data_IF_715190730042
#
_entry.id   IF_715190730042
#
_cell.length_a   1.000
_cell.length_b   1.000
_cell.length_c   1.000
_cell.angle_alpha   90.00
_cell.angle_beta   90.00
_cell.angle_gamma   90.00
#
_symmetry.space_group_name_H-M   'P 1'
#
loop_
_entity.id
_entity.type
_entity.pdbx_description
1 polymer ?
#
# COMPACT_ATOMS: atom_id res chain seq x y z
N UNK A 1 -50.81 -19.88 12.14
CA UNK A 1 -50.61 -19.85 10.27
C UNK A 1 -49.34 -20.44 10.20
N UNK A 2 -48.35 -19.91 10.12
CA UNK A 2 -46.71 -19.92 10.19
C UNK A 2 -46.57 -22.10 10.01
N UNK A 3 -46.97 -22.26 11.45
CA UNK A 3 -46.66 -23.71 11.60
C UNK A 3 -47.58 -24.77 10.43
N UNK A 4 -48.41 -24.50 10.11
CA UNK A 4 -49.18 -25.26 8.83
C UNK A 4 -48.39 -24.90 7.65
N UNK A 5 -48.43 -23.60 7.56
CA UNK A 5 -47.77 -23.41 5.86
C UNK A 5 -46.36 -24.55 6.00
N UNK A 6 -45.63 -24.36 6.90
CA UNK A 6 -44.13 -25.22 6.86
C UNK A 6 -44.10 -26.78 7.68
N UNK A 7 -45.05 -27.54 7.84
CA UNK A 7 -45.40 -28.18 8.65
C UNK A 7 -44.06 -29.50 8.32
N UNK A 8 -42.90 -29.46 7.27
CA UNK A 8 -41.81 -29.99 7.00
C UNK A 8 -40.48 -29.32 7.98
N UNK A 9 -40.58 -27.75 8.50
CA UNK A 9 -39.97 -27.50 9.60
C UNK A 9 -40.34 -28.14 11.10
N UNK A 10 -41.83 -28.45 11.55
CA UNK A 10 -42.08 -28.54 12.43
C UNK A 10 -42.02 -29.68 13.25
N UNK A 11 -42.46 -30.30 14.29
CA UNK A 11 -42.54 -31.66 14.65
C UNK A 11 -43.91 -31.44 14.48
N UNK A 12 -44.77 -32.62 14.44
CA UNK A 12 -45.66 -33.36 14.28
C UNK A 12 -46.83 -32.80 15.56
N UNK A 13 -46.28 -32.69 17.16
CA UNK A 13 -47.13 -32.36 17.95
C UNK A 13 -47.33 -30.79 17.92
N UNK A 14 -46.09 -29.82 17.47
CA UNK A 14 -46.19 -28.22 17.31
C UNK A 14 -47.32 -28.55 16.47
N UNK A 15 -47.49 -29.18 15.05
CA UNK A 15 -48.73 -28.96 14.33
C UNK A 15 -50.43 -29.58 14.38
N UNK A 16 -50.22 -30.67 15.52
CA UNK A 16 -51.20 -30.80 15.75
C UNK A 16 -51.61 -29.58 16.90
N UNK A 17 -51.35 -29.17 17.72
CA UNK A 17 -51.68 -28.20 18.57
C UNK A 17 -51.87 -26.70 17.75
N UNK A 18 -50.92 -26.98 16.70
CA UNK A 18 -51.65 -25.34 15.88
C UNK A 18 -52.68 -25.55 15.08
N UNK A 19 -53.38 -26.57 14.69
CA UNK A 19 -54.37 -27.24 13.92
C UNK A 19 -55.85 -26.70 15.18
N UNK A 20 -55.40 -27.31 16.37
CA UNK A 20 -56.49 -26.93 17.52
C UNK A 20 -56.36 -25.26 18.01
N UNK A 21 -55.67 -24.74 17.97
CA UNK A 21 -55.70 -23.54 18.63
C UNK A 21 -56.20 -22.46 17.18
N UNK A 22 -55.98 -23.15 15.92
CA UNK A 22 -56.44 -22.27 14.53
C UNK A 22 -58.03 -22.90 14.59
N UNK A 23 -58.64 -23.79 14.80
CA UNK A 23 -60.30 -24.43 15.06
C UNK A 23 -60.92 -23.68 16.26
N UNK A 24 -60.51 -23.40 16.92
CA UNK A 24 -60.39 -22.44 18.65
C UNK A 24 -60.49 -21.12 18.15
N UNK A 25 -59.83 -20.60 16.93
CA UNK A 25 -59.49 -19.06 16.81
C UNK A 25 -60.68 -19.31 15.44
N UNK A 26 -61.85 -19.06 15.81
CA UNK A 26 -62.86 -18.44 14.00
C UNK A 26 -62.71 -17.51 14.02
N UNK A 27 -61.76 -17.63 12.77
CA UNK A 27 -60.79 -16.17 12.06
C UNK A 27 -61.31 -17.01 10.54
N UNK A 28 -61.95 -15.41 10.01
CA UNK A 28 -62.61 -14.75 9.07
C UNK A 28 -61.83 -15.48 7.38
N UNK A 29 -62.09 -15.88 6.53
CA UNK A 29 -61.94 -16.42 5.42
C UNK A 29 -60.84 -15.04 4.94
N UNK A 30 -61.05 -13.92 5.00
CA UNK A 30 -60.34 -12.38 5.07
C UNK A 30 -59.04 -12.70 5.71
N UNK A 31 -58.92 -13.15 7.24
CA UNK A 31 -58.28 -12.62 8.00
C UNK A 31 -57.17 -13.99 7.36
N UNK A 32 -57.35 -15.18 6.74
CA UNK A 32 -56.70 -16.06 6.72
C UNK A 32 -55.61 -15.85 5.60
N UNK A 33 -56.54 -15.22 4.06
CA UNK A 33 -56.40 -14.80 3.33
C UNK A 33 -55.21 -13.74 3.72
N UNK A 34 -55.28 -13.03 3.79
CA UNK A 34 -54.35 -11.69 4.34
C UNK A 34 -52.42 -12.14 5.56
N UNK A 35 -53.31 -13.51 6.00
CA UNK A 35 -52.07 -14.43 6.82
C UNK A 35 -51.02 -15.01 5.84
N UNK A 36 -51.98 -15.77 5.04
CA UNK A 36 -51.23 -16.43 3.77
C UNK A 36 -50.49 -15.25 3.02
N UNK A 37 -51.17 -14.07 2.87
CA UNK A 37 -50.14 -13.12 1.73
C UNK A 37 -48.70 -12.98 2.39
N UNK A 38 -48.92 -12.16 3.63
CA UNK A 38 -48.01 -12.12 4.65
C UNK A 38 -46.83 -13.08 4.45
N UNK A 39 -47.23 -14.80 4.96
CA UNK A 39 -45.88 -15.25 5.07
C UNK A 39 -45.38 -15.41 3.65
N UNK A 40 -46.22 -15.21 2.45
CA UNK A 40 -45.51 -15.53 0.97
C UNK A 40 -44.47 -14.59 0.90
N UNK A 41 -44.75 -13.15 1.70
CA UNK A 41 -43.95 -12.03 1.39
C UNK A 41 -42.99 -11.97 2.33
N UNK A 42 -43.04 -12.79 3.64
CA UNK A 42 -41.73 -12.94 4.73
C UNK A 42 -41.27 -14.15 3.74
N UNK A 43 -41.33 -14.90 2.93
CA UNK A 43 -40.84 -16.22 2.47
C UNK A 43 -39.87 -15.52 0.74
N UNK A 44 -40.70 -14.58 0.49
CA UNK A 44 -39.96 -14.14 -0.43
C UNK A 44 -39.40 -13.09 -0.03
N UNK A 45 -39.02 -12.80 1.27
CA UNK A 45 -38.43 -11.27 1.56
C UNK A 45 -37.05 -11.90 1.72
N UNK A 46 -37.06 -13.49 3.17
CA UNK A 46 -36.04 -14.54 3.35
C UNK A 46 -35.07 -14.56 2.31
N UNK A 47 -35.87 -15.80 1.35
CA UNK A 47 -35.06 -15.92 -0.13
C UNK A 47 -34.48 -15.19 -0.72
N UNK A 48 -34.58 -13.52 -0.70
CA UNK A 48 -34.06 -12.71 -1.66
C UNK A 48 -33.00 -12.04 -0.35
N UNK A 49 -32.99 -12.16 0.87
CA UNK A 49 -31.81 -12.05 1.95
C UNK A 49 -30.57 -13.13 1.18
N UNK A 50 -31.23 -14.20 1.83
CA UNK A 50 -30.13 -15.07 1.67
C UNK A 50 -29.77 -15.51 -0.13
N UNK A 51 -30.13 -14.96 -0.99
CA UNK A 51 -29.56 -14.80 -2.62
C UNK A 51 -28.69 -13.66 -2.10
N UNK A 52 -29.29 -12.35 -1.81
CA UNK A 52 -27.96 -11.49 -1.61
C UNK A 52 -26.93 -11.27 -0.34
N UNK A 53 -26.90 -12.36 0.31
CA UNK A 53 -26.16 -12.86 1.23
C UNK A 53 -24.84 -13.70 0.24
N UNK A 54 -25.07 -14.55 -0.41
CA UNK A 54 -25.04 -15.58 -1.26
C UNK A 54 -24.00 -14.91 -1.98
N UNK A 55 -24.93 -14.04 -3.03
CA UNK A 55 -23.86 -13.12 -3.71
C UNK A 55 -23.27 -11.97 -2.98
N UNK A 56 -23.44 -11.44 -2.02
CA UNK A 56 -21.76 -11.13 -1.22
C UNK A 56 -20.71 -12.02 -1.08
N UNK A 57 -21.32 -13.00 -0.82
CA UNK A 57 -20.01 -13.71 -0.36
C UNK A 57 -18.90 -14.43 -1.96
N UNK A 58 -20.31 -14.10 -2.39
CA UNK A 58 -19.69 -14.54 -4.21
C UNK A 58 -18.53 -13.44 -4.32
N UNK A 59 -18.86 -12.62 -4.12
CA UNK A 59 -18.06 -11.24 -4.42
C UNK A 59 -16.89 -11.12 -3.64
N UNK A 60 -17.04 -11.68 -2.46
CA UNK A 60 -15.76 -11.25 -1.26
C UNK A 60 -15.22 -12.58 -1.60
N UNK A 61 -15.04 -13.80 -1.63
CA UNK A 61 -14.88 -14.98 -2.06
C UNK A 61 -13.67 -15.03 -3.53
N UNK A 62 -14.90 -14.05 -4.60
CA UNK A 62 -14.01 -13.81 -5.83
C UNK A 62 -13.01 -12.69 -5.82
N UNK A 63 -12.85 -11.65 -4.80
CA UNK A 63 -11.75 -10.66 -4.50
C UNK A 63 -10.69 -11.46 -3.34
N UNK A 64 -10.86 -12.47 -2.85
CA UNK A 64 -9.90 -13.45 -1.70
C UNK A 64 -9.21 -14.40 -2.82
N UNK A 65 -9.87 -15.08 -3.56
CA UNK A 65 -9.02 -16.03 -4.32
C UNK A 65 -8.09 -15.27 -5.71
N UNK A 66 -8.55 -13.95 -6.16
CA UNK A 66 -8.20 -13.36 -7.33
C UNK A 66 -6.52 -12.77 -6.64
N UNK A 67 -7.10 -12.31 -5.00
CA UNK A 67 -6.00 -11.91 -4.04
C UNK A 67 -5.27 -13.42 -4.15
N UNK A 68 -5.41 -14.28 -3.56
CA UNK A 68 -4.47 -15.47 -3.23
C UNK A 68 -3.89 -15.94 -4.52
N UNK A 69 -4.37 -15.80 -5.54
CA UNK A 69 -3.64 -16.11 -7.17
C UNK A 69 -2.59 -14.60 -6.99
N UNK A 70 -2.94 -13.75 -6.87
CA UNK A 70 -1.71 -12.32 -6.68
C UNK A 70 -1.07 -12.25 -5.71
N UNK A 71 -1.11 -13.28 -4.81
CA UNK A 71 0.29 -13.54 -3.18
C UNK A 71 0.90 -14.43 -3.84
N UNK A 72 0.91 -15.26 -5.03
CA UNK A 72 1.59 -16.43 -5.75
C UNK A 72 2.31 -15.67 -7.12
N UNK A 73 1.66 -14.62 -7.92
CA UNK A 73 2.48 -14.74 -9.24
C UNK A 73 3.88 -15.03 -9.80
N UNK A 74 4.87 -15.45 -8.44
CA UNK A 74 6.19 -15.56 -9.23
C UNK A 74 6.47 -17.16 -8.97
N UNK A 75 5.35 -18.22 -8.51
CA UNK A 75 5.31 -19.33 -8.34
C UNK A 75 6.34 -20.14 -9.52
N UNK A 76 5.99 -19.45 -10.83
CA UNK A 76 6.18 -20.60 -11.86
C UNK A 76 7.67 -20.12 -12.17
N UNK A 77 8.31 -19.13 -11.45
CA UNK A 77 9.93 -18.95 -11.26
C UNK A 77 11.21 -20.01 -11.03
N UNK A 78 12.06 -19.91 -11.24
CA UNK A 78 13.47 -20.58 -10.74
C UNK A 78 13.48 -20.40 -9.35
N UNK A 79 13.85 -21.36 -8.12
CA UNK A 79 13.70 -20.59 -6.81
C UNK A 79 14.67 -19.62 -6.38
N UNK A 80 15.35 -19.13 -7.06
CA UNK A 80 16.64 -18.01 -7.47
C UNK A 80 15.54 -17.33 -7.79
N UNK A 81 14.53 -16.73 -8.52
CA UNK A 81 14.43 -15.16 -8.83
C UNK A 81 13.60 -15.03 -7.94
N UNK A 82 12.19 -15.50 -7.33
CA UNK A 82 11.52 -15.78 -6.49
C UNK A 82 12.72 -15.16 -5.28
N UNK A 83 13.77 -15.79 -4.76
CA UNK A 83 14.67 -15.06 -3.84
C UNK A 83 15.08 -13.76 -3.72
N UNK A 84 15.42 -13.50 -4.99
CA UNK A 84 15.83 -12.12 -5.10
C UNK A 84 15.17 -11.02 -5.14
N UNK A 85 13.41 -11.43 -5.51
CA UNK A 85 12.85 -10.59 -5.39
C UNK A 85 11.94 -10.29 -3.70
N UNK A 86 12.08 -11.36 -3.13
CA UNK A 86 11.73 -11.33 -1.60
C UNK A 86 13.05 -10.28 -0.85
N UNK A 87 14.46 -10.40 -1.43
CA UNK A 87 15.42 -9.77 -0.67
C UNK A 87 15.24 -8.37 -1.06
N UNK A 88 14.83 -8.12 -2.14
CA UNK A 88 14.60 -6.89 -2.97
C UNK A 88 13.25 -5.81 -1.90
N UNK A 89 12.21 -6.88 -1.79
CA UNK A 89 10.73 -6.54 -0.87
C UNK A 89 11.55 -6.37 0.84
N UNK A 90 12.04 -7.07 1.19
CA UNK A 90 12.67 -6.81 1.96
C UNK A 90 13.86 -5.70 2.47
N UNK A 91 14.37 -5.13 1.49
CA UNK A 91 15.44 -4.34 1.94
C UNK A 91 14.61 -2.95 1.29
N UNK A 92 13.89 -2.64 0.76
CA UNK A 92 13.05 -1.51 0.90
C UNK A 92 11.99 -1.50 1.57
N UNK A 93 11.58 -2.34 2.15
CA UNK A 93 10.22 -2.73 2.94
C UNK A 93 11.39 -1.73 4.52
N UNK A 94 12.01 -2.39 5.10
CA UNK A 94 12.76 -1.64 5.74
C UNK A 94 13.44 -0.70 5.95
N UNK A 95 13.88 0.27 4.54
CA UNK A 95 14.11 1.25 4.26
C UNK A 95 13.02 2.20 4.28
N UNK A 96 11.42 1.73 3.64
CA UNK A 96 10.15 2.58 3.88
C UNK A 96 9.87 2.71 5.61
N UNK A 97 10.28 1.61 6.31
CA UNK A 97 9.91 1.95 7.62
C UNK A 97 10.86 2.56 7.92
N UNK A 98 12.58 2.81 7.84
CA UNK A 98 13.30 3.93 8.10
C UNK A 98 13.09 5.25 7.50
N UNK A 99 12.72 5.59 6.43
CA UNK A 99 11.84 6.86 5.83
C UNK A 99 10.76 7.30 6.49
N UNK A 100 10.11 6.21 6.77
CA UNK A 100 8.74 6.63 8.16
C UNK A 100 9.26 7.08 9.21
N UNK A 101 10.07 6.21 9.95
CA UNK A 101 10.40 7.25 11.22
C UNK A 101 11.18 7.84 11.15
N UNK A 102 11.75 8.37 10.27
CA UNK A 102 13.01 10.13 10.56
C UNK A 102 12.19 10.80 9.70
N UNK A 103 10.63 10.55 8.89
CA UNK A 103 9.89 11.41 8.23
C UNK A 103 8.55 11.69 9.35
N UNK A 104 8.40 11.38 10.12
CA UNK A 104 7.47 11.39 11.25
C UNK A 104 8.02 12.67 12.15
N UNK A 105 9.01 11.70 12.53
CA UNK A 105 10.41 13.35 13.25
C UNK A 105 9.92 14.71 12.79
N UNK A 106 10.43 14.60 10.80
CA UNK A 106 10.29 15.59 10.42
C UNK A 106 9.05 16.67 10.36
N UNK A 107 7.51 15.62 10.06
CA UNK A 107 6.18 16.11 10.13
C UNK A 107 6.03 16.79 11.68
N UNK A 108 6.56 16.49 12.80
CA UNK A 108 6.07 17.06 13.60
C UNK A 108 6.53 18.14 13.73
N UNK A 109 8.25 18.26 13.50
CA UNK A 109 8.90 19.68 13.73
C UNK A 109 7.90 21.08 12.57
N UNK A 110 7.62 20.30 11.49
CA UNK A 110 7.11 21.29 10.35
C UNK A 110 5.69 22.07 11.16
N UNK A 111 4.60 20.95 11.65
CA UNK A 111 3.38 21.45 12.52
C UNK A 111 3.68 22.58 13.14
N UNK A 112 4.76 22.39 14.25
CA UNK A 112 5.10 23.02 15.40
C UNK A 112 5.62 24.92 14.70
N UNK A 113 6.33 24.99 13.31
CA UNK A 113 7.13 25.79 12.70
C UNK A 113 6.18 26.63 12.01
N UNK A 114 6.33 28.31 11.80
CA UNK A 114 6.03 29.35 10.64
C UNK A 114 5.68 28.28 9.36
N UNK A 115 4.53 27.84 8.54
CA UNK A 115 4.58 27.70 7.58
C UNK A 115 5.61 27.81 6.22
N UNK A 116 5.54 28.88 6.22
CA UNK A 116 5.94 29.67 5.12
C UNK A 116 7.00 29.44 4.13
N UNK A 117 7.99 27.99 4.72
CA UNK A 117 9.32 27.67 3.39
C UNK A 117 8.97 25.94 3.42
N UNK A 118 8.55 25.47 4.68
CA UNK A 118 8.31 24.07 5.35
C UNK A 118 7.55 23.13 4.30
N UNK A 119 6.43 23.70 3.25
CA UNK A 119 5.54 23.20 2.70
C UNK A 119 5.85 22.35 1.41
N UNK A 120 6.59 22.76 0.96
CA UNK A 120 7.36 22.17 -0.54
C UNK A 120 8.44 20.72 -0.11
N UNK A 121 8.73 21.07 1.55
CA UNK A 121 9.99 19.83 1.98
C UNK A 121 8.57 18.63 2.18
N UNK A 122 7.67 19.40 3.19
CA UNK A 122 6.68 18.26 3.57
C UNK A 122 5.85 17.76 2.42
N UNK A 123 5.56 18.47 1.37
CA UNK A 123 5.06 17.04 0.29
C UNK A 123 5.60 16.67 -0.01
N UNK A 124 7.24 16.88 -0.37
CA UNK A 124 8.11 15.71 -0.79
C UNK A 124 8.68 14.59 0.03
N UNK A 125 8.82 15.03 1.21
CA UNK A 125 8.61 13.92 2.24
C UNK A 125 7.54 13.19 2.68
N UNK A 126 6.33 13.56 2.60
CA UNK A 126 4.97 12.82 2.75
C UNK A 126 4.56 12.12 1.16
N UNK A 127 5.47 12.80 0.09
CA UNK A 127 5.78 11.85 -1.07
C UNK A 127 6.02 10.78 -1.19
N UNK A 128 7.78 10.82 -0.98
CA UNK A 128 8.42 10.10 -0.78
C UNK A 128 7.91 8.62 0.13
N UNK A 129 7.71 9.12 1.58
CA UNK A 129 6.80 8.19 2.68
C UNK A 129 5.69 7.27 1.83
N UNK A 130 5.12 7.92 1.06
CA UNK A 130 3.72 7.33 0.53
C UNK A 130 4.39 6.52 -0.91
N UNK A 131 5.14 6.82 -1.58
CA UNK A 131 5.81 6.26 -2.98
C UNK A 131 6.27 4.71 -2.89
N UNK A 132 7.27 4.46 -2.22
CA UNK A 132 8.23 3.64 -1.36
C UNK A 132 7.20 2.44 -1.37
N UNK A 133 6.54 2.41 -0.12
CA UNK A 133 5.54 1.55 0.20
C UNK A 133 4.42 0.80 -0.43
N UNK A 134 4.29 1.70 -1.37
CA UNK A 134 3.38 1.62 -2.84
C UNK A 134 3.98 0.83 -3.68
N UNK A 135 5.33 1.21 -3.77
CA UNK A 135 6.59 0.77 -4.51
C UNK A 135 6.82 -1.12 -4.33
N UNK A 136 7.39 -0.72 -3.13
CA UNK A 136 7.27 -2.53 -2.61
C UNK A 136 6.24 -3.29 -2.91
N UNK A 137 4.70 -2.95 -2.33
CA UNK A 137 3.45 -3.54 -2.35
C UNK A 137 3.44 -4.06 -3.68
N UNK A 138 3.27 -2.64 -4.80
CA UNK A 138 3.24 -3.07 -6.17
C UNK A 138 4.46 -4.10 -6.73
N UNK A 139 5.68 -4.14 -6.33
CA UNK A 139 6.56 -4.63 -7.13
C UNK A 139 6.37 -6.92 -6.62
N UNK A 140 5.77 -6.52 -4.48
CA UNK A 140 6.00 -8.01 -4.30
C UNK A 140 4.33 -9.11 -4.97
N UNK A 141 3.37 -7.79 -5.16
CA UNK A 141 2.01 -8.68 -6.50
C UNK A 141 2.86 -8.77 -7.84
N UNK A 142 4.15 -8.32 -8.06
CA UNK A 142 4.01 -8.89 -9.65
C UNK A 142 4.01 -7.65 -10.68
N UNK A 143 3.66 -6.66 -10.21
CA UNK A 143 2.86 -5.18 -11.27
C UNK A 143 3.93 -4.52 -11.87
N UNK A 144 4.07 -4.04 -12.75
CA UNK A 144 5.47 -3.23 -13.92
C UNK A 144 5.28 -1.96 -13.17
N UNK A 145 4.52 -1.73 -12.53
CA UNK A 145 4.31 -0.35 -11.69
C UNK A 145 5.19 -0.18 -10.67
N UNK A 146 5.15 -1.24 -9.50
CA UNK A 146 6.11 -1.39 -8.89
C UNK A 146 7.18 -1.28 -9.33
N UNK A 147 7.64 -2.22 -10.32
CA UNK A 147 8.94 -2.20 -10.64
C UNK A 147 9.84 -0.56 -11.09
N UNK A 148 8.55 -0.12 -11.75
CA UNK A 148 9.17 1.64 -12.20
C UNK A 148 9.41 1.98 -11.08
N UNK A 149 8.76 2.57 -10.10
CA UNK A 149 8.58 3.27 -8.66
C UNK A 149 9.97 3.04 -8.05
N UNK A 150 9.94 1.76 -7.60
CA UNK A 150 11.56 1.24 -7.33
C UNK A 150 12.95 1.55 -8.15
N UNK A 151 12.78 1.52 -9.34
CA UNK A 151 13.85 1.99 -10.71
C UNK A 151 14.00 3.41 -10.21
N UNK A 152 12.70 3.79 -10.52
CA UNK A 152 12.73 5.38 -10.39
C UNK A 152 13.87 6.19 -8.95
N UNK A 153 13.01 5.80 -8.07
CA UNK A 153 13.54 5.77 -6.78
C UNK A 153 14.99 5.73 -6.49
N UNK A 154 15.41 4.26 -6.94
CA UNK A 154 16.56 4.15 -6.81
C UNK A 154 17.67 5.13 -7.89
N UNK A 155 17.26 5.46 -8.83
CA UNK A 155 18.54 5.92 -10.03
C UNK A 155 18.43 7.69 -8.79
N UNK A 156 16.91 8.18 -8.34
CA UNK A 156 16.90 9.40 -7.52
C UNK A 156 18.16 9.24 -6.82
N UNK A 157 18.20 8.12 -5.61
CA UNK A 157 19.05 8.02 -4.23
C UNK A 157 20.46 8.00 -5.59
N UNK A 158 20.55 7.69 -6.31
CA UNK A 158 21.98 7.59 -7.19
C UNK A 158 22.62 8.66 -7.54
N UNK A 159 21.55 9.37 -8.22
CA UNK A 159 22.16 10.72 -8.39
C UNK A 159 22.34 11.73 -7.73
N UNK A 160 20.94 11.52 -6.51
CA UNK A 160 21.54 12.53 -4.90
C UNK A 160 22.63 12.02 -4.13
N UNK A 161 22.96 11.11 -4.33
CA UNK A 161 24.54 10.50 -3.26
C UNK A 161 25.79 11.03 -4.49
N UNK A 162 25.49 11.17 -5.78
CA UNK A 162 26.79 11.46 -6.50
C UNK A 162 26.55 13.32 -6.09
N UNK A 163 25.68 14.14 -6.52
CA UNK A 163 25.71 15.37 -5.95
C UNK A 163 25.79 16.04 -5.19
N UNK A 164 25.55 14.81 -3.61
CA UNK A 164 26.13 15.10 -2.21
C UNK A 164 27.11 15.00 -2.44
N UNK A 165 27.93 14.10 -2.96
CA UNK A 165 29.33 13.15 -2.84
C UNK A 165 30.14 14.45 -3.06
N UNK A 166 30.24 14.85 -4.72
CA UNK A 166 30.95 16.21 -4.95
C UNK A 166 30.28 17.75 -4.06
N UNK A 167 29.18 17.77 -3.89
CA UNK A 167 29.25 18.79 -2.68
C UNK A 167 30.23 18.81 -1.93
N UNK A 168 30.43 17.51 -0.90
CA UNK A 168 31.48 17.26 0.42
C UNK A 168 32.83 17.28 -0.29
N UNK A 169 33.01 16.96 -1.20
CA UNK A 169 34.50 17.18 -2.00
C UNK A 169 34.71 18.62 -2.13
N UNK A 170 33.58 19.38 -2.46
CA UNK A 170 33.86 20.81 -2.87
C UNK A 170 34.13 21.85 -1.38
N UNK A 171 33.36 21.06 -0.79
CA UNK A 171 33.21 21.91 1.06
C UNK A 171 34.58 22.20 1.62
N UNK A 172 35.52 22.95 1.81
CA UNK A 172 36.33 23.49 2.47
C UNK A 172 36.15 23.32 4.09
N UNK A 173 36.82 22.80 4.71
CA UNK A 173 37.29 22.39 5.54
C UNK A 173 36.78 23.54 6.84
N UNK A 174 35.69 24.25 7.08
CA UNK A 174 35.59 24.80 7.95
C UNK A 174 36.58 24.91 8.93
N UNK A 175 38.07 26.02 9.00
CA UNK A 175 38.91 25.54 9.62
C UNK A 175 38.53 26.19 11.31
N UNK A 176 38.40 24.87 12.01
CA UNK A 176 37.60 25.31 13.65
C UNK A 176 38.31 26.27 14.19
N UNK A 177 38.64 27.63 14.14
CA UNK A 177 39.30 28.81 14.36
C UNK A 177 38.14 29.68 16.03
N UNK A 178 38.56 28.99 16.70
CA UNK A 178 38.27 29.78 18.12
C UNK A 178 36.31 30.48 18.19
N UNK A 179 35.94 30.34 17.93
CA UNK A 179 34.41 31.09 18.02
C UNK A 179 33.39 29.86 17.27
N UNK A 180 33.77 28.60 17.51
CA UNK A 180 32.21 28.06 16.87
C UNK A 180 31.28 28.20 17.87
N UNK A 181 30.63 29.05 18.80
CA UNK A 181 29.64 29.31 19.52
C UNK A 181 28.51 29.80 18.79
N UNK A 182 27.88 29.40 17.22
CA UNK A 182 26.82 29.36 16.79
C UNK A 182 26.41 28.87 15.45
N UNK A 183 25.93 27.08 15.49
CA UNK A 183 24.82 27.30 15.52
C UNK A 183 24.26 25.77 16.26
N UNK A 184 23.12 26.16 16.31
CA UNK A 184 22.42 25.03 17.15
C UNK A 184 22.04 23.81 15.62
N UNK A 185 22.18 24.58 14.56
CA UNK A 185 22.41 23.66 13.42
C UNK A 185 23.36 22.51 13.13
N UNK A 186 24.83 23.18 13.68
CA UNK A 186 25.51 22.76 13.51
C UNK A 186 25.97 21.58 14.14
N UNK A 187 25.17 21.45 15.55
CA UNK A 187 24.82 19.68 16.32
C UNK A 187 23.61 19.00 15.68
N UNK A 188 23.41 19.58 14.29
CA UNK A 188 21.49 18.92 13.93
C UNK A 188 21.84 18.14 12.85
N UNK A 189 22.81 18.23 11.88
CA UNK A 189 23.06 18.33 10.58
C UNK A 189 24.46 17.33 10.76
N UNK A 190 24.90 16.28 11.48
CA UNK A 190 25.80 15.51 11.10
C UNK A 190 26.21 15.42 9.73
N UNK A 191 26.96 16.12 9.10
CA UNK A 191 27.49 16.03 7.37
C UNK A 191 27.76 14.82 7.37
N UNK A 192 27.13 13.84 6.60
CA UNK A 192 27.87 12.21 6.18
C UNK A 192 29.16 12.33 5.77
N UNK A 193 29.89 11.73 6.15
CA UNK A 193 31.65 11.58 5.36
C UNK A 193 31.27 11.01 3.76
N UNK A 194 32.39 11.49 3.26
CA UNK A 194 32.75 11.75 1.58
C UNK A 194 32.53 9.68 1.42
N UNK A 195 33.50 9.23 2.42
CA UNK A 195 33.31 7.82 2.16
C UNK A 195 31.97 7.28 2.90
N UNK A 196 31.16 7.35 3.81
CA UNK A 196 29.82 6.76 3.53
C UNK A 196 28.59 7.26 2.36
N UNK A 197 29.01 8.19 1.81
CA UNK A 197 27.82 8.57 0.79
C UNK A 197 28.48 7.85 -0.08
N UNK A 198 29.73 7.49 -0.51
CA UNK A 198 30.46 6.86 -1.59
C UNK A 198 29.50 5.14 -1.38
N UNK A 199 29.69 4.68 -0.18
CA UNK A 199 28.74 3.42 -0.26
C UNK A 199 27.84 3.06 -0.32
N UNK A 200 27.35 4.45 0.33
CA UNK A 200 25.90 4.19 -0.11
C UNK A 200 25.36 4.78 -1.87
N UNK A 201 25.96 5.57 -2.24
CA UNK A 201 26.13 5.46 -3.69
C UNK A 201 26.88 4.29 -4.73
N UNK A 202 27.39 3.28 -4.01
CA UNK A 202 27.95 2.22 -4.88
C UNK A 202 26.38 0.90 -4.17
N UNK A 203 25.86 0.65 -3.35
CA UNK A 203 24.58 -0.04 -2.69
C UNK A 203 23.54 0.29 -3.33
N UNK A 204 23.47 1.37 -3.61
CA UNK A 204 21.98 1.98 -4.71
C UNK A 204 22.26 1.76 -6.11
N UNK A 205 23.87 1.63 -7.04
CA UNK A 205 23.97 1.12 -8.02
C UNK A 205 24.49 -0.33 -8.01
N UNK A 206 24.32 -1.45 -7.07
CA UNK A 206 24.39 -2.45 -7.10
C UNK A 206 22.79 -3.44 -6.69
N UNK A 207 21.99 -1.96 -6.45
CA UNK A 207 20.37 -2.64 -6.32
C UNK A 207 19.60 -2.00 -7.81
N UNK A 208 20.10 -1.22 -8.11
CA UNK A 208 19.78 -0.68 -9.62
C UNK A 208 20.27 -1.84 -10.96
N UNK A 209 21.47 -2.55 -10.51
CA UNK A 209 21.98 -3.51 -11.49
C UNK A 209 21.11 -4.54 -11.36
N UNK A 210 21.00 -4.82 -10.03
CA UNK A 210 20.13 -6.33 -9.38
C UNK A 210 18.55 -5.72 -10.20
N UNK A 211 18.19 -4.74 -10.16
CA UNK A 211 16.86 -4.66 -11.03
C UNK A 211 16.74 -4.47 -12.36
N UNK A 212 17.56 -4.05 -12.99
CA UNK A 212 18.05 -4.51 -14.59
C UNK A 212 18.49 -5.83 -14.99
N UNK A 213 18.28 -6.59 -13.67
CA UNK A 213 18.84 -7.80 -14.91
C UNK A 213 17.11 -9.03 -15.69
N UNK A 214 17.57 -9.61 -16.59
CA UNK A 214 16.65 -9.27 -17.87
C UNK A 214 15.66 -10.65 -17.52
N UNK A 215 15.83 -11.69 -16.38
CA UNK A 215 14.87 -12.30 -15.46
C UNK A 215 13.94 -11.41 -14.92
N UNK A 216 14.23 -11.10 -14.05
CA UNK A 216 13.58 -10.06 -13.31
C UNK A 216 12.52 -8.76 -14.19
N UNK A 217 12.83 -8.39 -15.20
CA UNK A 217 12.50 -7.70 -16.34
C UNK A 217 11.64 -8.46 -16.95
N UNK A 218 11.29 -9.36 -17.35
CA UNK A 218 10.82 -10.67 -18.40
C UNK A 218 9.59 -10.72 -17.31
N UNK A 219 9.59 -11.09 -15.66
CA UNK A 219 8.55 -11.47 -15.07
C UNK A 219 7.96 -10.39 -14.67
N UNK A 220 8.25 -8.87 -14.89
CA UNK A 220 7.58 -8.02 -14.43
C UNK A 220 6.69 -7.03 -16.01
N UNK A 221 7.05 -7.48 -17.00
CA UNK A 221 6.93 -7.25 -18.46
C UNK A 221 7.68 -6.16 -18.91
N UNK A 222 8.77 -5.62 -18.46
CA UNK A 222 9.45 -4.44 -18.52
C UNK A 222 9.90 -4.05 -19.96
N UNK A 223 9.35 -3.44 -20.49
CA UNK A 223 9.68 -2.19 -21.50
C UNK A 223 10.16 -1.46 -21.39
N UNK A 224 11.29 -0.93 -22.89
CA UNK A 224 11.90 0.49 -23.00
C UNK A 224 11.43 1.13 -22.46
N UNK A 225 9.87 1.76 -22.39
CA UNK A 225 8.98 2.61 -22.24
C UNK A 225 9.03 2.90 -20.46
N UNK A 226 8.96 1.51 -19.98
CA UNK A 226 8.84 1.48 -18.28
C UNK A 226 10.44 2.44 -18.11
N UNK A 227 11.45 2.04 -18.44
CA UNK A 227 12.61 3.39 -18.10
C UNK A 227 12.62 4.79 -18.47
N UNK A 228 12.24 5.45 -19.83
CA UNK A 228 11.59 6.54 -19.62
C UNK A 228 10.69 7.10 -18.50
N UNK A 229 9.33 6.15 -17.72
CA UNK A 229 8.90 6.51 -16.88
C UNK A 229 9.19 6.35 -15.61
N UNK A 230 10.59 5.58 -15.12
CA UNK A 230 11.32 5.72 -14.23
C UNK A 230 11.99 6.80 -14.05
N UNK A 231 13.11 7.61 -15.45
CA UNK A 231 13.73 8.33 -15.52
C UNK A 231 12.82 9.89 -15.22
N UNK A 232 11.71 9.55 -15.85
CA UNK A 232 10.57 11.00 -15.78
C UNK A 232 10.36 11.09 -14.40
N UNK A 233 10.26 9.52 -13.55
CA UNK A 233 9.81 9.94 -12.26
C UNK A 233 10.48 10.74 -11.00
N UNK A 234 12.20 10.05 -11.63
CA UNK A 234 13.10 10.32 -10.91
C UNK A 234 13.49 12.31 -11.28
N UNK A 235 13.51 12.56 -12.11
CA UNK A 235 13.80 13.66 -12.55
C UNK A 235 12.59 14.62 -11.75
N UNK A 236 11.22 14.06 -11.54
CA UNK A 236 10.03 14.99 -11.38
C UNK A 236 10.56 15.27 -9.62
N UNK A 237 11.00 13.96 -8.91
CA UNK A 237 11.22 14.22 -7.59
C UNK A 237 12.22 14.91 -7.17
N UNK A 238 13.61 14.85 -8.45
CA UNK A 238 14.50 15.96 -8.18
C UNK A 238 14.38 17.39 -8.51
N UNK A 239 13.53 17.58 -9.38
CA UNK A 239 13.17 18.89 -9.38
C UNK A 239 12.34 19.50 -8.36
N UNK A 240 11.44 18.81 -7.65
CA UNK A 240 10.62 18.98 -6.31
C UNK A 240 11.99 19.72 -5.27
N UNK A 241 12.84 18.39 -4.87
CA UNK A 241 14.30 18.62 -4.39
C UNK A 241 14.64 19.45 -4.21
N UNK A 242 15.30 19.95 -5.67
CA UNK A 242 15.74 21.11 -5.83
C UNK A 242 15.43 22.55 -5.67
N UNK A 243 14.07 22.53 -6.10
CA UNK A 243 13.29 23.53 -5.41
C UNK A 243 13.02 23.78 -4.45
N UNK A 244 12.70 22.97 -3.19
CA UNK A 244 12.80 23.01 -1.86
C UNK A 244 14.03 23.39 -1.70
N UNK A 245 14.99 23.26 -1.92
CA UNK A 245 16.76 23.67 -1.51
C UNK A 245 16.69 25.35 -1.74
N UNK A 246 16.18 25.48 -3.00
CA UNK A 246 16.11 27.18 -3.40
C UNK A 246 15.60 28.26 -2.32
N UNK A 247 14.70 27.36 -1.59
CA UNK A 247 14.18 28.27 -0.27
C UNK A 247 14.26 28.40 0.63
N UNK A 248 15.82 28.12 1.13
CA UNK A 248 16.87 27.77 2.03
C UNK A 248 17.74 28.51 1.83
#
# INVERSE_FOLDING_TARGET
>A
MRILAFKHEYQPEAIAAAQEEIADRTLSEDEKSQIQQQLQKEQADKERRAASELARQARWSGIGTRLSGAINPISEGSSSLRKRIVILCIFFGLHSLFIWYTGVQYLQYVFDSPLGSSVIFFLETLLLMLLIPLGVFLFWIGKRAGWILLMGYTLYYILSALIGFIVILRMRPVESGLLSTSSFYDRLVDVPSAGMVFVLFAAFLGIAWTLDNSRLKAAYKVTSKSYIWAVTLMLLILVVSFYSFSYY
#
